data_IF_016364732816
#
_entry.id   IF_016364732816
#
_cell.length_a   1.000
_cell.length_b   1.000
_cell.length_c   1.000
_cell.angle_alpha   90.00
_cell.angle_beta   90.00
_cell.angle_gamma   90.00
#
_symmetry.space_group_name_H-M   'P 1'
#
loop_
_entity.id
_entity.type
_entity.pdbx_description
1 polymer ?
#
# COMPACT_ATOMS: atom_id res chain seq x y z
N UNK A 1 22.16 4.65 3.17
CA UNK A 1 22.30 4.96 2.00
C UNK A 1 22.75 5.94 1.44
N UNK A 2 23.42 5.96 -0.04
CA UNK A 2 24.30 6.66 -0.21
C UNK A 2 23.07 7.69 -1.81
N UNK A 3 23.44 8.89 -1.57
CA UNK A 3 22.55 9.93 -1.97
C UNK A 3 22.73 9.49 -3.71
N UNK A 4 23.75 9.37 -4.45
CA UNK A 4 24.09 8.88 -6.09
C UNK A 4 23.14 7.20 -5.86
N UNK A 5 23.03 6.54 -4.91
CA UNK A 5 22.06 5.17 -5.59
C UNK A 5 20.34 5.70 -5.02
N UNK A 6 20.12 6.79 -4.22
CA UNK A 6 18.73 7.52 -4.06
C UNK A 6 18.60 7.66 -5.40
N UNK A 7 19.55 8.80 -5.89
CA UNK A 7 18.58 9.55 -7.84
C UNK A 7 18.70 8.07 -8.84
N UNK A 8 19.46 7.20 -8.64
CA UNK A 8 19.73 5.94 -9.62
C UNK A 8 18.16 5.34 -9.53
N UNK A 9 17.60 5.18 -7.71
CA UNK A 9 16.62 4.81 -7.64
C UNK A 9 15.44 5.73 -8.15
N UNK A 10 15.48 7.06 -7.86
CA UNK A 10 14.36 8.05 -8.34
C UNK A 10 14.46 8.35 -9.47
N UNK A 11 15.41 7.68 -10.77
CA UNK A 11 15.94 8.53 -12.12
C UNK A 11 15.78 9.76 -12.11
N UNK A 12 16.25 10.24 -10.93
CA UNK A 12 16.73 12.12 -10.88
C UNK A 12 17.62 12.65 -10.87
N UNK A 13 18.51 13.44 -11.54
CA UNK A 13 20.00 13.77 -11.57
C UNK A 13 20.47 13.79 -10.43
N UNK A 14 22.02 13.04 -9.96
CA UNK A 14 22.28 13.08 -8.80
C UNK A 14 22.58 14.65 -8.34
N UNK A 15 22.60 16.02 -9.54
CA UNK A 15 22.77 17.18 -9.08
C UNK A 15 22.18 17.83 -8.65
N UNK A 16 20.51 17.78 -8.95
CA UNK A 16 19.56 18.24 -8.56
C UNK A 16 19.13 17.85 -7.52
N UNK A 17 19.29 16.62 -6.73
CA UNK A 17 19.21 15.82 -5.71
C UNK A 17 19.81 16.46 -4.73
N UNK A 18 20.91 16.51 -4.88
CA UNK A 18 22.70 17.09 -3.94
C UNK A 18 21.56 18.87 -3.52
N UNK A 19 21.27 19.59 -4.52
CA UNK A 19 20.75 20.86 -4.20
C UNK A 19 19.71 21.01 -3.30
N UNK A 20 18.57 19.84 -3.68
CA UNK A 20 17.48 19.53 -3.07
C UNK A 20 17.64 19.17 -1.66
N UNK A 21 18.68 18.44 -1.68
CA UNK A 21 18.85 18.19 -0.09
C UNK A 21 19.52 19.15 0.97
N UNK A 22 20.40 20.04 0.44
CA UNK A 22 20.99 21.23 1.05
C UNK A 22 19.75 22.17 0.91
N UNK A 23 18.95 22.63 -0.26
CA UNK A 23 17.84 23.14 0.49
C UNK A 23 16.76 23.00 1.26
N UNK A 24 16.70 22.02 1.75
CA UNK A 24 16.14 20.64 3.10
C UNK A 24 16.81 20.78 4.20
N UNK A 25 17.94 21.63 4.17
CA UNK A 25 19.15 21.76 5.34
C UNK A 25 19.90 20.29 5.89
N UNK A 26 19.70 19.18 5.00
CA UNK A 26 19.86 17.98 5.15
C UNK A 26 21.73 17.97 5.64
N UNK A 27 22.11 17.55 6.22
CA UNK A 27 23.97 17.38 6.49
C UNK A 27 24.58 16.46 5.08
N UNK A 28 24.51 17.44 4.10
CA UNK A 28 24.82 16.42 2.78
C UNK A 28 26.09 17.52 2.02
N UNK A 29 26.96 16.92 1.98
CA UNK A 29 28.38 17.63 1.43
C UNK A 29 28.64 17.32 -0.30
N UNK A 30 28.42 16.18 -0.55
CA UNK A 30 28.52 15.48 -2.03
C UNK A 30 27.58 14.28 -2.00
N UNK A 31 27.38 14.23 -3.65
CA UNK A 31 26.56 12.44 -4.15
C UNK A 31 27.09 11.58 -3.40
N UNK A 32 28.20 11.86 -2.84
CA UNK A 32 29.03 10.42 -2.09
C UNK A 32 28.69 10.00 -0.47
N UNK A 33 27.98 11.38 -0.21
CA UNK A 33 27.62 11.07 1.26
C UNK A 33 26.46 10.26 1.34
N UNK A 34 26.50 9.12 2.69
CA UNK A 34 25.65 8.61 3.44
C UNK A 34 24.56 9.19 4.00
N UNK A 35 23.30 9.04 3.48
CA UNK A 35 21.94 9.72 3.79
C UNK A 35 21.46 8.66 5.68
N UNK A 36 21.00 9.34 6.50
CA UNK A 36 20.33 8.73 7.02
C UNK A 36 18.81 7.98 6.57
N UNK A 37 18.33 7.00 7.46
CA UNK A 37 16.70 6.73 6.80
C UNK A 37 16.04 7.72 6.70
N UNK A 38 15.91 9.16 7.69
CA UNK A 38 15.13 9.94 8.39
C UNK A 38 15.31 10.67 6.94
N UNK A 39 16.48 11.44 6.26
CA UNK A 39 17.02 12.35 5.23
C UNK A 39 16.74 11.65 3.63
N UNK A 40 16.66 10.24 3.98
CA UNK A 40 16.52 9.60 2.70
C UNK A 40 14.84 9.76 2.03
N UNK A 41 13.86 9.75 3.74
CA UNK A 41 12.74 9.54 3.31
C UNK A 41 12.05 11.32 3.19
N UNK A 42 12.78 12.20 3.64
CA UNK A 42 12.80 13.28 3.47
C UNK A 42 12.92 13.80 1.76
N UNK A 43 14.11 13.54 1.14
CA UNK A 43 14.47 13.47 -0.07
C UNK A 43 13.52 12.83 -0.77
N UNK A 44 13.09 11.30 -0.55
CA UNK A 44 11.58 10.76 -1.08
C UNK A 44 10.10 11.95 -1.66
N UNK A 45 9.92 12.46 -0.14
CA UNK A 45 9.10 13.29 0.07
C UNK A 45 9.33 14.00 -0.79
N UNK A 46 9.75 14.50 -0.68
CA UNK A 46 10.12 16.41 -1.89
C UNK A 46 10.59 16.28 -2.96
N UNK A 47 10.82 15.04 -3.82
CA UNK A 47 10.48 14.88 -4.98
C UNK A 47 9.58 14.60 -5.66
N UNK A 48 8.57 13.38 -5.03
CA UNK A 48 7.20 13.11 -5.34
C UNK A 48 6.50 14.75 -5.79
N UNK A 49 6.90 15.37 -4.80
CA UNK A 49 6.04 16.98 -4.28
C UNK A 49 6.64 17.59 -5.32
N UNK A 50 7.68 17.70 -6.46
CA UNK A 50 7.88 18.43 -7.37
C UNK A 50 7.09 17.89 -8.77
N UNK A 51 6.32 19.60 -9.08
CA UNK A 51 6.04 19.37 -9.93
C UNK A 51 6.62 19.51 -11.46
N UNK A 52 6.25 18.11 -12.36
CA UNK A 52 6.55 17.69 -13.54
C UNK A 52 6.83 19.43 -14.54
N UNK A 53 7.35 20.32 -13.97
CA UNK A 53 7.95 21.18 -14.84
C UNK A 53 8.32 20.89 -16.20
N UNK A 54 7.66 19.80 -17.44
CA UNK A 54 8.74 19.74 -18.58
C UNK A 54 9.48 20.92 -19.00
N UNK A 55 11.03 20.87 -18.94
CA UNK A 55 12.22 21.41 -18.92
C UNK A 55 11.61 21.70 -21.04
N UNK A 56 10.97 22.66 -21.66
CA UNK A 56 10.82 23.04 -23.05
C UNK A 56 12.24 22.82 -23.95
N UNK A 57 11.98 21.95 -24.41
CA UNK A 57 12.91 21.86 -25.56
C UNK A 57 13.25 23.20 -26.34
N UNK A 58 14.14 23.60 -26.85
CA UNK A 58 14.49 25.00 -27.76
C UNK A 58 14.45 24.24 -29.15
N UNK A 59 14.03 24.45 -29.89
CA UNK A 59 13.80 24.56 -31.47
C UNK A 59 15.06 24.67 -32.10
N UNK A 60 15.74 23.54 -32.43
CA UNK A 60 17.24 23.66 -33.20
C UNK A 60 17.63 23.12 -33.46
N UNK A 61 18.57 22.36 -34.91
CA UNK A 61 19.06 21.20 -36.00
C UNK A 61 18.36 19.97 -36.38
N UNK A 62 18.71 19.77 -37.77
CA UNK A 62 18.62 18.98 -37.98
C UNK A 62 19.20 17.55 -38.05
N UNK A 63 19.02 16.24 -37.57
CA UNK A 63 19.44 15.19 -36.91
C UNK A 63 19.86 14.56 -38.44
N UNK A 64 21.26 13.70 -38.16
CA UNK A 64 21.48 12.92 -39.15
C UNK A 64 20.82 11.40 -38.82
N UNK A 65 20.61 10.63 -39.53
CA UNK A 65 19.74 9.21 -40.26
C UNK A 65 20.28 8.82 -38.81
N UNK A 66 19.55 8.00 -38.02
CA UNK A 66 19.66 7.35 -36.78
C UNK A 66 19.89 5.48 -36.69
N UNK A 67 20.64 5.14 -36.63
CA UNK A 67 20.64 3.27 -37.51
C UNK A 67 19.51 2.60 -36.25
N UNK A 68 19.15 1.52 -37.33
CA UNK A 68 17.94 0.89 -36.34
C UNK A 68 18.57 0.16 -35.62
N UNK A 69 18.73 0.43 -34.31
CA UNK A 69 18.66 -0.32 -33.43
C UNK A 69 17.41 -0.69 -32.83
N UNK A 70 17.17 -2.12 -33.58
CA UNK A 70 16.41 -2.93 -33.15
C UNK A 70 16.23 -3.33 -31.44
N UNK A 71 15.62 -1.94 -30.66
CA UNK A 71 15.26 -2.04 -29.28
C UNK A 71 14.58 -3.33 -29.52
N UNK A 72 14.95 -4.44 -29.22
CA UNK A 72 14.02 -5.65 -28.49
C UNK A 72 13.16 -5.32 -27.73
N UNK A 73 12.57 -5.43 -27.47
CA UNK A 73 11.28 -4.87 -26.17
C UNK A 73 11.51 -6.04 -25.28
N UNK A 74 12.25 -5.56 -24.22
CA UNK A 74 12.54 -6.39 -22.82
C UNK A 74 10.79 -6.70 -22.67
N UNK A 75 10.23 -7.29 -22.72
CA UNK A 75 8.80 -8.13 -22.51
C UNK A 75 8.98 -8.89 -21.08
N UNK A 76 10.28 -8.36 -20.37
CA UNK A 76 10.33 -9.34 -19.41
C UNK A 76 9.89 -8.47 -17.99
N UNK A 77 9.13 -7.18 -17.85
CA UNK A 77 8.46 -6.90 -16.91
C UNK A 77 7.29 -7.53 -16.03
N UNK A 78 6.68 -8.27 -16.53
CA UNK A 78 5.33 -9.21 -16.44
C UNK A 78 5.57 -10.76 -15.40
N UNK A 79 6.87 -11.08 -15.20
CA UNK A 79 7.00 -12.67 -14.64
C UNK A 79 7.50 -12.32 -13.25
N UNK A 80 7.71 -11.52 -12.71
CA UNK A 80 7.78 -11.13 -10.87
C UNK A 80 6.60 -12.24 -10.27
N UNK A 81 7.27 -13.19 -9.34
CA UNK A 81 5.95 -13.54 -8.69
C UNK A 81 5.33 -13.10 -7.53
N UNK A 82 3.68 -12.64 -7.69
CA UNK A 82 3.44 -12.06 -6.92
C UNK A 82 3.53 -12.91 -5.96
N UNK A 83 3.52 -11.90 -4.44
CA UNK A 83 3.35 -12.28 -3.30
C UNK A 83 2.34 -12.73 -2.30
N UNK A 84 2.83 -14.12 -1.47
CA UNK A 84 1.53 -14.72 -1.24
C UNK A 84 0.24 -14.25 -0.36
N UNK A 85 0.44 -13.05 -0.01
CA UNK A 85 -0.21 -12.00 0.75
C UNK A 85 -1.02 -11.04 -0.57
N UNK A 86 -0.33 -10.84 -1.47
CA UNK A 86 -1.54 -10.44 -2.87
C UNK A 86 -1.92 -11.24 -3.39
N UNK A 87 -1.64 -12.75 -3.54
CA UNK A 87 -2.59 -13.45 -4.13
C UNK A 87 -3.94 -13.50 -3.58
N UNK A 88 -4.29 -13.00 -2.07
CA UNK A 88 -5.34 -13.07 -1.16
C UNK A 88 -6.16 -11.81 -1.97
N UNK A 89 -6.00 -10.85 -2.36
CA UNK A 89 -6.59 -9.44 -3.23
C UNK A 89 -6.74 -9.85 -4.29
N UNK A 90 -5.97 -10.83 -5.02
CA UNK A 90 -6.40 -10.74 -6.52
C UNK A 90 -7.86 -11.62 -6.78
N UNK A 91 -8.99 -11.10 -7.72
CA UNK A 91 -9.70 -11.47 -7.92
C UNK A 91 -9.94 -12.79 -8.81
N UNK A 92 -10.30 -14.45 -8.67
CA UNK A 92 -10.01 -15.55 -8.75
C UNK A 92 -10.39 -14.86 -10.40
N UNK A 93 -9.37 -15.79 -11.40
CA UNK A 93 -9.55 -15.26 -12.71
C UNK A 93 -10.94 -15.27 -12.99
N UNK A 94 -11.55 -16.35 -12.75
CA UNK A 94 -12.93 -16.92 -13.16
C UNK A 94 -13.60 -15.67 -13.28
N UNK A 95 -13.41 -14.97 -12.65
CA UNK A 95 -14.57 -13.34 -12.23
C UNK A 95 -13.64 -12.30 -13.17
N UNK A 96 -12.35 -12.41 -12.94
CA UNK A 96 -11.99 -11.17 -14.14
C UNK A 96 -12.69 -11.52 -15.79
N UNK A 97 -12.79 -12.43 -16.05
CA UNK A 97 -13.54 -12.76 -17.11
C UNK A 97 -14.98 -12.63 -17.04
N UNK A 98 -16.00 -12.77 -16.12
CA UNK A 98 -17.52 -12.98 -15.91
C UNK A 98 -18.15 -11.59 -15.53
N UNK A 99 -17.51 -11.03 -14.39
CA UNK A 99 -17.71 -9.45 -14.03
C UNK A 99 -18.51 -8.63 -14.67
N UNK A 100 -17.70 -9.02 -16.12
CA UNK A 100 -18.15 -7.75 -17.12
C UNK A 100 -19.43 -8.10 -18.57
N UNK A 101 -19.85 -9.25 -17.73
CA UNK A 101 -20.92 -9.79 -18.91
C UNK A 101 -22.16 -8.81 -18.88
N UNK A 102 -22.65 -8.40 -17.36
CA UNK A 102 -23.58 -7.26 -17.29
C UNK A 102 -22.86 -5.59 -18.30
N UNK A 103 -21.86 -5.36 -18.10
CA UNK A 103 -21.04 -4.11 -18.61
C UNK A 103 -20.42 -4.07 -20.14
N UNK A 104 -20.85 -4.51 -20.96
CA UNK A 104 -20.61 -4.80 -22.34
C UNK A 104 -19.75 -4.17 -23.25
N UNK A 105 -18.76 -2.81 -21.95
CA UNK A 105 -18.61 -1.91 -23.10
C UNK A 105 -17.20 -0.84 -22.56
N UNK A 106 -16.34 -2.33 -21.15
CA UNK A 106 -15.09 -1.69 -20.64
C UNK A 106 -14.24 -2.69 -21.07
N UNK A 107 -13.51 -2.35 -21.50
CA UNK A 107 -12.11 -2.95 -21.63
C UNK A 107 -11.58 -3.73 -20.09
N UNK A 108 -11.46 -4.88 -19.97
CA UNK A 108 -10.93 -5.93 -18.34
C UNK A 108 -10.09 -5.16 -18.36
N UNK A 109 -10.14 -4.76 -17.06
CA UNK A 109 -8.39 -3.99 -16.42
C UNK A 109 -7.25 -4.87 -16.54
N UNK A 110 -6.48 -4.70 -17.06
CA UNK A 110 -5.30 -5.19 -17.04
C UNK A 110 -4.72 -5.64 -15.84
N UNK A 111 -4.43 -6.87 -15.61
CA UNK A 111 -3.99 -7.90 -15.19
C UNK A 111 -2.66 -7.01 -14.10
N UNK A 112 -1.70 -6.50 -15.16
CA UNK A 112 -0.81 -5.50 -14.47
C UNK A 112 -1.11 -4.31 -13.40
N UNK A 113 -2.38 -3.89 -13.56
CA UNK A 113 -3.27 -3.22 -12.40
C UNK A 113 -3.56 -3.50 -11.30
N UNK A 114 -4.48 -4.86 -11.57
CA UNK A 114 -4.63 -6.07 -10.38
C UNK A 114 -3.60 -6.47 -9.74
N UNK A 115 -2.72 -6.59 -10.12
CA UNK A 115 -1.38 -7.18 -9.09
C UNK A 115 -1.00 -6.02 -8.61
N UNK A 116 -0.77 -4.78 -9.42
CA UNK A 116 -0.31 -3.97 -8.47
C UNK A 116 -1.08 -2.89 -7.22
N UNK A 117 -2.15 -3.41 -7.19
CA UNK A 117 -3.64 -3.03 -6.36
C UNK A 117 -3.46 -4.41 -4.86
N UNK A 118 -3.13 -5.11 -5.67
CA UNK A 118 -3.25 -6.22 -4.78
C UNK A 118 -2.04 -6.41 -4.01
N UNK A 119 -0.80 -5.72 -4.45
CA UNK A 119 0.41 -5.75 -3.63
C UNK A 119 0.27 -4.27 -3.16
N UNK A 120 -0.54 -3.41 -3.76
CA UNK A 120 -0.48 -2.32 -2.27
C UNK A 120 -0.98 -2.71 -1.00
N UNK A 121 -2.32 -3.10 -1.38
CA UNK A 121 -3.05 -4.12 -0.15
C UNK A 121 -2.21 -5.02 0.85
N UNK A 122 -1.84 -5.87 0.01
CA UNK A 122 -0.72 -6.88 0.66
C UNK A 122 0.71 -5.62 1.70
N UNK A 123 1.03 -4.87 1.00
CA UNK A 123 2.18 -3.76 1.83
C UNK A 123 1.32 -3.30 3.14
N UNK A 124 0.09 -3.03 2.76
CA UNK A 124 -0.44 -2.25 4.00
C UNK A 124 -0.22 -3.21 5.08
N UNK A 125 -0.91 -4.91 4.87
CA UNK A 125 -1.69 -5.71 5.19
C UNK A 125 0.11 -5.74 6.26
N UNK A 126 0.82 -6.10 5.57
CA UNK A 126 2.38 -6.70 5.66
C UNK A 126 3.18 -5.78 6.58
N UNK A 127 2.22 -3.88 6.90
CA UNK A 127 3.54 -2.95 7.91
C UNK A 127 2.70 -3.39 9.08
N UNK A 128 1.55 -3.83 9.52
CA UNK A 128 0.89 -4.97 10.67
C UNK A 128 1.45 -6.47 10.81
N UNK A 129 2.45 -6.64 10.36
CA UNK A 129 3.36 -7.98 10.26
C UNK A 129 2.01 -9.03 10.43
N UNK A 130 1.19 -8.53 9.74
CA UNK A 130 0.28 -9.93 9.33
C UNK A 130 0.54 -11.19 8.53
N UNK A 131 0.36 -12.47 8.92
CA UNK A 131 0.84 -13.44 7.76
C UNK A 131 -0.13 -13.40 6.43
N UNK A 132 -0.09 -14.02 5.77
CA UNK A 132 -1.13 -14.82 4.83
C UNK A 132 -2.50 -15.10 5.40
N UNK A 133 -2.31 -16.33 6.19
CA UNK A 133 -3.38 -16.69 6.73
C UNK A 133 -4.00 -15.93 7.66
N UNK A 134 -3.37 -14.92 8.76
CA UNK A 134 -4.45 -14.51 9.45
C UNK A 134 -4.89 -13.69 8.83
N UNK A 135 -4.28 -12.62 7.28
CA UNK A 135 -5.23 -12.18 6.60
C UNK A 135 -6.49 -12.57 6.11
N UNK A 136 -6.51 -13.80 5.11
CA UNK A 136 -7.28 -14.64 5.16
C UNK A 136 -8.82 -14.51 6.10
N UNK A 137 -8.26 -15.06 7.63
CA UNK A 137 -9.31 -15.20 8.49
C UNK A 137 -9.99 -13.73 8.83
N UNK A 138 -9.07 -13.08 9.13
CA UNK A 138 -10.01 -11.70 9.00
C UNK A 138 -10.28 -11.39 8.10
N UNK A 139 -10.23 -11.01 6.23
CA UNK A 139 -11.44 -11.06 5.58
C UNK A 139 -12.32 -11.77 5.04
N UNK A 140 -12.19 -13.48 5.87
CA UNK A 140 -13.33 -14.50 5.96
C UNK A 140 -14.50 -13.69 6.62
N UNK A 141 -14.33 -12.96 8.03
CA UNK A 141 -14.65 -12.89 8.49
C UNK A 141 -15.41 -10.81 8.39
N UNK A 142 -14.76 -10.46 8.05
CA UNK A 142 -14.71 -8.92 8.10
C UNK A 142 -13.91 -8.46 6.43
N UNK A 143 -14.81 -8.41 5.63
CA UNK A 143 -14.25 -8.61 3.51
C UNK A 143 -13.55 -6.94 3.51
N UNK A 144 -14.12 -6.07 4.55
CA UNK A 144 -13.75 -4.27 4.69
C UNK A 144 -12.98 -3.80 6.00
N UNK A 145 -12.29 -5.14 6.60
CA UNK A 145 -11.60 -4.48 7.62
C UNK A 145 -10.51 -3.80 6.99
N UNK A 146 -10.19 -2.70 7.79
CA UNK A 146 -8.79 -2.27 7.82
C UNK A 146 -7.52 -3.01 8.55
N UNK A 147 -6.76 -2.68 7.93
CA UNK A 147 -5.29 -3.60 8.71
C UNK A 147 -4.88 -2.78 10.00
N UNK A 148 -5.34 -1.51 10.18
CA UNK A 148 -4.52 -1.02 11.60
C UNK A 148 -5.85 -1.52 12.60
N UNK A 149 -6.72 -1.68 12.05
CA UNK A 149 -7.97 -2.19 12.87
C UNK A 149 -7.90 -3.42 13.27
N UNK A 150 -7.54 -4.38 12.82
CA UNK A 150 -7.25 -5.73 12.72
C UNK A 150 -6.05 -6.02 13.64
N UNK A 151 -5.50 -4.95 13.04
CA UNK A 151 -3.74 -4.67 14.27
C UNK A 151 -4.53 -4.57 15.86
N UNK A 152 -4.82 -3.48 15.66
CA UNK A 152 -5.61 -3.18 17.09
C UNK A 152 -6.39 -3.69 17.66
N UNK A 153 -7.35 -4.40 17.26
CA UNK A 153 -8.06 -5.41 17.82
C UNK A 153 -7.17 -7.01 17.87
N UNK A 154 -6.35 -7.35 17.18
CA UNK A 154 -5.47 -8.77 17.70
C UNK A 154 -4.55 -8.20 18.94
N UNK A 155 -4.18 -7.41 18.87
CA UNK A 155 -3.50 -6.30 20.54
C UNK A 155 -3.77 -6.98 21.74
N UNK A 156 -5.25 -6.33 21.54
CA UNK A 156 -6.04 -6.56 22.11
C UNK A 156 -6.90 -8.10 22.50
N UNK A 157 -6.29 -9.36 21.81
CA UNK A 157 -6.49 -10.31 21.67
C UNK A 157 -7.87 -10.64 21.49
N UNK A 158 -8.59 -9.90 20.50
CA UNK A 158 -9.89 -10.30 19.81
C UNK A 158 -9.69 -11.05 18.23
N UNK A 159 -10.25 -12.35 18.40
CA UNK A 159 -9.77 -13.10 17.52
C UNK A 159 -10.88 -12.52 16.30
N UNK A 160 -10.51 -12.82 14.67
CA UNK A 160 -11.22 -12.11 13.66
C UNK A 160 -13.05 -13.12 14.24
N UNK A 161 -13.14 -13.85 14.72
CA UNK A 161 -14.39 -14.79 15.03
C UNK A 161 -15.13 -13.29 16.25
N UNK A 162 -14.49 -13.52 17.31
CA UNK A 162 -14.83 -12.36 18.19
C UNK A 162 -15.24 -10.87 17.57
N UNK A 163 -14.31 -10.32 16.48
CA UNK A 163 -14.83 -9.06 16.04
C UNK A 163 -16.16 -9.18 15.51
N UNK A 164 -16.61 -9.95 14.84
CA UNK A 164 -17.85 -9.79 14.14
C UNK A 164 -18.86 -10.29 15.31
N UNK A 165 -18.57 -10.19 16.68
CA UNK A 165 -19.74 -9.67 17.64
C UNK A 165 -20.51 -8.83 17.89
N UNK A 166 -21.82 -8.72 18.49
CA UNK A 166 -22.63 -7.95 19.34
C UNK A 166 -22.32 -7.86 20.12
N UNK A 167 -22.07 -6.53 20.74
CA UNK A 167 -21.53 -6.66 22.82
C UNK A 167 -22.91 -5.58 23.06
N UNK A 168 -23.47 -6.09 24.27
CA UNK A 168 -24.32 -5.66 25.45
C UNK A 168 -23.92 -3.57 25.08
N UNK A 169 -24.22 -2.67 25.08
CA UNK A 169 -24.26 -1.06 25.97
C UNK A 169 -24.35 -1.65 27.36
N UNK A 170 -23.78 -0.68 27.94
CA UNK A 170 -24.00 -0.46 29.71
C UNK A 170 -25.64 -0.28 30.02
N UNK A 171 -26.65 0.27 28.94
CA UNK A 171 -27.56 -0.04 29.28
C UNK A 171 -28.49 -1.50 28.88
N UNK A 172 -27.84 -2.07 28.74
CA UNK A 172 -28.41 -3.93 28.68
C UNK A 172 -28.76 -4.13 27.19
N UNK A 173 -28.80 -2.92 26.48
CA UNK A 173 -29.24 -3.20 24.99
C UNK A 173 -27.63 -3.89 24.18
N UNK A 174 -28.45 -4.71 22.78
CA UNK A 174 -27.29 -5.01 22.17
C UNK A 174 -26.89 -3.94 21.06
N UNK A 175 -25.79 -4.00 20.93
CA UNK A 175 -25.48 -2.45 19.99
C UNK A 175 -25.34 -3.35 18.38
N UNK A 176 -25.95 -2.80 17.54
CA UNK A 176 -26.65 -2.79 16.20
C UNK A 176 -25.16 -3.09 15.14
N UNK A 177 -23.93 -2.84 15.43
CA UNK A 177 -23.23 -2.71 14.48
C UNK A 177 -22.21 -3.50 15.89
N UNK A 178 -21.59 -4.46 15.17
CA UNK A 178 -20.30 -5.33 15.47
C UNK A 178 -18.73 -4.30 15.64
N UNK A 179 -18.29 -5.12 16.83
CA UNK A 179 -17.15 -4.86 17.59
C UNK A 179 -16.02 -4.35 16.43
N UNK A 180 -15.87 -4.74 15.52
CA UNK A 180 -14.69 -4.06 14.25
C UNK A 180 -14.90 -2.79 13.80
N UNK A 181 -16.75 -2.97 13.82
CA UNK A 181 -17.18 -1.65 12.84
C UNK A 181 -17.15 -0.15 13.95
N UNK A 182 -17.61 -0.76 15.11
CA UNK A 182 -17.74 0.31 16.47
C UNK A 182 -16.06 0.77 16.56
N UNK A 183 -15.03 -0.41 16.33
CA UNK A 183 -13.39 0.28 16.54
C UNK A 183 -13.13 0.93 15.04
N UNK A 184 -13.38 0.49 13.76
CA UNK A 184 -12.91 1.22 13.06
C UNK A 184 -13.53 2.72 12.99
N UNK A 185 -14.97 2.89 13.30
CA UNK A 185 -15.70 4.58 13.26
C UNK A 185 -15.27 4.87 14.35
N UNK A 186 -14.41 4.67 15.62
CA UNK A 186 -13.39 5.19 16.54
C UNK A 186 -14.71 5.36 17.91
N UNK A 187 -16.10 4.84 17.44
CA UNK A 187 -16.70 4.67 18.73
C UNK A 187 -16.52 3.99 20.23
N UNK A 188 -15.47 2.94 20.08
CA UNK A 188 -14.59 2.28 21.21
C UNK A 188 -12.99 2.08 20.48
N UNK A 189 -12.41 2.09 21.63
CA UNK A 189 -11.53 1.29 21.60
C UNK A 189 -10.95 0.04 21.50
N UNK A 190 -9.90 -0.13 20.93
CA UNK A 190 -10.34 -2.64 20.70
C UNK A 190 -9.65 -2.63 22.45
N UNK A 191 -9.05 -1.65 23.54
CA UNK A 191 -8.94 -2.62 25.08
C UNK A 191 -10.69 -2.69 25.59
N UNK A 192 -11.22 -1.40 24.97
CA UNK A 192 -12.59 -1.48 25.54
C UNK A 192 -13.44 -2.52 25.06
N UNK A 193 -13.31 -3.10 23.64
CA UNK A 193 -13.84 -3.89 23.07
C UNK A 193 -13.30 -5.73 24.11
N UNK A 194 -12.41 -5.73 24.64
CA UNK A 194 -11.76 -6.48 25.19
C UNK A 194 -12.93 -6.88 26.30
N UNK A 195 -12.58 -5.58 26.74
CA UNK A 195 -13.14 -5.43 28.27
C UNK A 195 -14.98 -6.12 28.12
N UNK A 196 -16.08 -5.51 27.48
CA UNK A 196 -16.82 -5.51 26.75
C UNK A 196 -17.38 -7.35 26.63
N UNK A 197 -16.34 -8.08 25.71
CA UNK A 197 -16.15 -9.21 25.43
C UNK A 197 -16.29 -10.68 26.54
N UNK A 198 -15.29 -9.72 27.63
CA UNK A 198 -15.28 -10.53 28.82
C UNK A 198 -16.54 -10.75 29.93
N UNK A 199 -16.77 -9.37 29.86
CA UNK A 199 -18.42 -8.92 30.63
C UNK A 199 -19.67 -10.10 29.86
N UNK A 200 -19.06 -10.41 28.85
CA UNK A 200 -20.67 -11.51 28.14
C UNK A 200 -20.37 -12.79 28.23
N UNK A 201 -19.16 -13.33 28.85
CA UNK A 201 -18.80 -14.80 29.61
C UNK A 201 -19.20 -14.42 31.02
N UNK A 202 -20.40 -15.00 31.52
CA UNK A 202 -20.30 -15.17 32.77
C UNK A 202 -20.02 -16.69 33.29
N UNK A 203 -18.98 -17.12 33.87
CA UNK A 203 -17.93 -17.80 34.37
C UNK A 203 -19.64 -18.94 34.86
#
# INVERSE_FOLDING_TARGET
MRLEDLARQLRADSSTLLAQAKNLGLPVTDVASSLTPSAEWQSRAANATQPVYGTRRPLGSPRPPRPSNSRQHDRSASNQPVSDLAQIFLPPLEIADRADTAYTLRRPTPRRILVARAEAQAHEWARFWFNPQEVKDWLAHHPRIQPYVAAALRDAGITPHQATANTRTPRGFVHRLPIAIRVAAGDITAQEAAAELQGMNPS
#
